data_IF_888017375003
#
_entry.id   IF_888017375003
#
_cell.length_a   1.000
_cell.length_b   1.000
_cell.length_c   1.000
_cell.angle_alpha   90.00
_cell.angle_beta   90.00
_cell.angle_gamma   90.00
#
_symmetry.space_group_name_H-M   'P 1'
#
loop_
_entity.id
_entity.type
_entity.pdbx_description
1 polymer ?
#
# COMPACT_ATOMS: atom_id res chain seq x y z
N UNK A 1 -17.27 -10.01 36.24
CA UNK A 1 -16.46 -8.56 36.09
C UNK A 1 -15.25 -9.39 34.79
N UNK A 2 -15.58 -8.65 33.89
CA UNK A 2 -14.52 -9.49 32.66
C UNK A 2 -14.60 -8.64 31.80
N UNK A 3 -13.24 -7.61 31.34
CA UNK A 3 -13.07 -6.86 29.98
C UNK A 3 -12.11 -7.46 29.52
N UNK A 4 -12.50 -8.53 28.46
CA UNK A 4 -11.26 -9.41 27.59
C UNK A 4 -11.50 -9.63 26.48
N UNK A 5 -12.72 -9.08 25.99
CA UNK A 5 -13.36 -9.70 24.70
C UNK A 5 -13.58 -8.91 23.71
N UNK A 6 -12.86 -7.46 23.55
CA UNK A 6 -12.74 -6.57 22.59
C UNK A 6 -11.26 -6.42 22.14
N UNK A 7 -10.17 -7.00 22.59
CA UNK A 7 -9.24 -7.32 22.04
C UNK A 7 -8.76 -8.30 20.85
N UNK A 8 -9.41 -9.15 20.81
CA UNK A 8 -9.50 -10.41 19.55
C UNK A 8 -9.94 -10.40 18.41
N UNK A 9 -10.86 -9.14 18.80
CA UNK A 9 -12.07 -8.96 17.47
C UNK A 9 -10.70 -8.13 15.98
N UNK A 10 -10.02 -7.37 16.38
CA UNK A 10 -8.95 -5.97 15.27
C UNK A 10 -8.14 -7.18 14.63
N UNK A 11 -7.92 -8.56 15.16
CA UNK A 11 -6.58 -9.62 15.02
C UNK A 11 -6.94 -9.79 13.44
N UNK A 12 -7.95 -9.94 13.13
CA UNK A 12 -8.72 -10.33 11.13
C UNK A 12 -8.96 -9.10 10.07
N UNK A 13 -8.33 -8.28 10.33
CA UNK A 13 -8.59 -7.46 8.69
C UNK A 13 -8.19 -8.41 8.06
N UNK A 14 -8.35 -8.74 6.80
CA UNK A 14 -7.84 -9.47 6.03
C UNK A 14 -6.42 -8.69 5.08
N UNK A 15 -5.94 -8.59 5.49
CA UNK A 15 -4.55 -8.34 4.79
C UNK A 15 -4.15 -8.91 3.65
N UNK A 16 -4.36 -9.11 2.09
CA UNK A 16 -3.88 -9.42 1.26
C UNK A 16 -3.07 -8.72 0.19
N UNK A 17 -1.34 -9.13 0.19
CA UNK A 17 -0.75 -7.92 -0.62
C UNK A 17 0.12 -9.17 -1.99
N UNK A 18 -0.68 -8.36 -2.81
CA UNK A 18 -0.02 -8.92 -4.47
C UNK A 18 0.53 -8.39 -5.39
N UNK A 19 1.66 -8.84 -6.22
CA UNK A 19 2.50 -8.16 -6.75
C UNK A 19 1.42 -7.45 -8.41
N UNK A 20 1.74 -6.55 -8.96
CA UNK A 20 0.65 -5.53 -10.14
C UNK A 20 1.48 -6.21 -11.09
N UNK A 21 0.59 -6.92 -12.16
CA UNK A 21 1.04 -6.78 -13.55
C UNK A 21 1.13 -5.88 -13.69
N UNK A 22 2.01 -4.82 -14.13
CA UNK A 22 2.28 -3.68 -15.00
C UNK A 22 3.10 -2.52 -14.40
N UNK A 23 2.95 -1.41 -15.06
CA UNK A 23 4.08 -0.21 -14.59
C UNK A 23 3.39 0.22 -13.71
N UNK A 24 3.45 1.21 -12.30
CA UNK A 24 2.79 1.96 -11.53
C UNK A 24 3.70 3.25 -11.88
N UNK A 25 3.36 4.66 -11.99
CA UNK A 25 3.35 5.94 -12.28
C UNK A 25 2.90 6.93 -11.42
N UNK A 26 4.17 7.14 -10.53
CA UNK A 26 3.42 8.24 -9.45
C UNK A 26 3.52 9.52 -9.81
N UNK A 27 2.51 10.62 -9.73
CA UNK A 27 2.98 11.68 -10.24
C UNK A 27 2.55 12.89 -9.40
N UNK A 28 3.23 13.60 -8.68
CA UNK A 28 2.77 14.85 -8.00
C UNK A 28 2.69 16.37 -8.67
N UNK A 29 1.69 16.82 -8.44
CA UNK A 29 1.71 17.76 -9.60
C UNK A 29 1.99 18.02 -11.38
N UNK A 30 3.06 18.23 -11.74
CA UNK A 30 3.82 18.19 -13.08
C UNK A 30 4.82 17.22 -13.14
N UNK A 31 5.51 16.69 -11.69
CA UNK A 31 6.73 16.41 -11.28
C UNK A 31 6.47 14.54 -11.27
N UNK A 32 6.93 13.44 -11.93
CA UNK A 32 6.95 12.34 -11.84
C UNK A 32 7.59 11.93 -10.82
N UNK A 33 7.58 11.17 -10.07
CA UNK A 33 8.07 10.67 -8.68
C UNK A 33 8.42 9.31 -8.09
N UNK A 34 7.85 8.93 -8.91
CA UNK A 34 8.03 7.21 -9.37
C UNK A 34 7.99 6.31 -10.44
N UNK A 35 8.49 5.79 -11.24
CA UNK A 35 7.77 4.77 -11.64
C UNK A 35 8.21 2.95 -11.39
N UNK A 36 7.43 2.33 -11.15
CA UNK A 36 7.78 0.93 -10.81
C UNK A 36 6.90 -0.02 -11.40
N UNK A 37 7.68 -1.18 -11.94
CA UNK A 37 7.16 -2.46 -12.32
C UNK A 37 7.17 -3.42 -11.35
N UNK A 38 7.39 -2.82 -10.28
CA UNK A 38 7.23 -4.04 -8.92
C UNK A 38 6.84 -3.63 -8.00
N UNK A 39 5.75 -2.80 -7.92
CA UNK A 39 4.47 -2.37 -7.08
C UNK A 39 3.42 -3.25 -7.08
N UNK A 40 2.83 -3.11 -5.72
CA UNK A 40 2.07 -4.09 -5.33
C UNK A 40 0.45 -3.31 -4.62
N UNK A 41 -0.29 -4.71 -4.86
CA UNK A 41 -1.46 -3.93 -4.66
C UNK A 41 -2.21 -4.38 -2.96
N UNK A 42 -2.42 -3.94 -2.02
CA UNK A 42 -2.29 -4.06 -1.23
C UNK A 42 -4.09 -3.62 -0.38
N UNK A 43 -4.63 -4.77 -0.10
CA UNK A 43 -5.97 -4.86 0.22
C UNK A 43 -5.86 -4.65 1.53
N UNK A 44 -6.88 -3.86 2.24
CA UNK A 44 -7.19 -3.96 3.77
C UNK A 44 -8.96 -3.93 3.59
N UNK A 45 -9.32 -4.67 4.74
CA UNK A 45 -11.15 -4.73 4.79
C UNK A 45 -11.38 -3.40 5.11
N UNK A 46 -12.13 -2.79 4.58
CA UNK A 46 -13.08 -1.60 4.14
C UNK A 46 -12.45 -0.29 3.78
N UNK A 47 -11.70 -0.52 3.40
CA UNK A 47 -10.63 0.27 2.41
C UNK A 47 -10.58 -0.41 0.87
N UNK A 48 -10.48 0.97 -0.04
CA UNK A 48 -10.18 0.97 -1.36
C UNK A 48 -8.28 -0.05 -1.34
N UNK A 49 -8.59 -0.65 -2.19
CA UNK A 49 -6.89 -1.21 -2.46
C UNK A 49 -5.92 -0.22 -2.66
N UNK A 50 -5.09 0.10 -2.46
CA UNK A 50 -3.58 0.68 -2.72
C UNK A 50 -2.41 0.28 -3.47
N UNK A 51 -1.70 1.18 -3.76
CA UNK A 51 -0.55 0.70 -4.57
C UNK A 51 0.66 1.15 -3.65
N UNK A 52 1.56 0.26 -3.43
CA UNK A 52 2.73 -0.15 -2.35
C UNK A 52 3.89 0.07 -3.42
N UNK A 53 4.46 0.97 -3.67
CA UNK A 53 5.72 1.40 -4.70
C UNK A 53 6.89 1.07 -3.58
N UNK A 54 7.99 0.41 -3.85
CA UNK A 54 8.94 -0.01 -3.65
C UNK A 54 9.68 1.26 -3.43
N UNK A 55 10.69 1.33 -2.46
CA UNK A 55 11.47 2.59 -2.21
C UNK A 55 12.61 2.55 -2.84
N UNK A 56 13.41 1.84 -3.55
CA UNK A 56 14.48 1.91 -4.71
C UNK A 56 13.45 2.47 -6.01
N UNK A 57 12.22 2.44 -6.28
CA UNK A 57 11.71 3.07 -7.37
C UNK A 57 11.06 4.97 -7.40
N UNK A 58 11.79 4.93 -6.14
CA UNK A 58 11.00 6.68 -6.24
C UNK A 58 12.66 7.61 -6.20
N UNK A 59 12.36 8.36 -6.68
CA UNK A 59 12.98 9.78 -7.39
C UNK A 59 13.56 10.79 -6.17
N UNK A 60 14.19 10.07 -5.74
CA UNK A 60 14.42 11.13 -4.14
C UNK A 60 15.56 12.41 -4.62
N UNK A 61 15.99 12.63 -5.62
CA UNK A 61 16.55 13.33 -6.64
C UNK A 61 15.59 15.13 -6.26
N UNK A 62 14.44 14.75 -6.46
CA UNK A 62 13.48 15.87 -6.81
C UNK A 62 13.09 16.80 -4.94
N UNK A 63 13.52 16.48 -4.26
CA UNK A 63 13.19 17.08 -2.81
C UNK A 63 14.76 17.54 -1.79
#
# INVERSE_FOLDING_TARGET
>A
MQPSVESSIRQRAGLKIVPFAGVVTVRFSDAVVASSEHAKLVYEDGRDPVFYIPFEDIYFDLF
#
